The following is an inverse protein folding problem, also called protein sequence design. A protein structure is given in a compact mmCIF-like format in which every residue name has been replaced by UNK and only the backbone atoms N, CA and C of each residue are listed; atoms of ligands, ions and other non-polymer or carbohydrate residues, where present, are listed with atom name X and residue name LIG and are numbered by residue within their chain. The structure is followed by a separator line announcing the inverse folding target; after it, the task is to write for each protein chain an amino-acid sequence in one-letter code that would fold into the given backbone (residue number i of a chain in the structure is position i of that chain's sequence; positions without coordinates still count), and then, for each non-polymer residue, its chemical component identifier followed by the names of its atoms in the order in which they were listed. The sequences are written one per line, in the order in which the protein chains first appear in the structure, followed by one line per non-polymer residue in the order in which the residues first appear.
data_IF_418027833456
#
_entry.id   IF_418027833456
#
_cell.length_a   1.000
_cell.length_b   1.000
_cell.length_c   1.000
_cell.angle_alpha   90.00
_cell.angle_beta   90.00
_cell.angle_gamma   90.00
#
_symmetry.space_group_name_H-M   'P 1'
#
loop_
_entity.id
_entity.type
_entity.pdbx_description
1 polymer ?
#
# COMPACT_ATOMS: atom_id res chain seq x y z
N UNK A 1 -10.14 19.41 11.30
CA UNK A 1 -11.00 18.57 10.63
C UNK A 1 -10.46 17.24 9.88
N UNK A 2 -9.90 16.78 9.78
CA UNK A 2 -8.74 15.78 9.53
C UNK A 2 -9.05 14.20 9.25
N UNK A 3 -9.58 14.11 10.44
CA UNK A 3 -10.06 12.87 11.16
C UNK A 3 -11.29 11.55 10.22
N UNK A 4 -12.15 11.80 9.39
CA UNK A 4 -12.99 11.67 9.08
C UNK A 4 -12.47 11.42 7.13
N UNK A 5 -11.18 11.67 6.23
CA UNK A 5 -10.51 11.42 5.74
C UNK A 5 -9.67 9.87 5.55
N UNK A 6 -9.29 10.08 7.10
CA UNK A 6 -8.23 8.64 6.92
C UNK A 6 -8.98 7.37 7.23
N UNK A 7 -10.62 7.47 7.33
CA UNK A 7 -11.48 5.93 7.65
C UNK A 7 -10.89 5.57 6.30
N UNK A 8 -11.63 5.66 5.08
CA UNK A 8 -11.33 4.64 3.99
C UNK A 8 -10.01 4.70 3.57
N UNK A 9 -9.09 5.29 3.86
CA UNK A 9 -7.78 4.71 3.69
C UNK A 9 -7.13 3.60 4.36
N UNK A 10 -7.53 3.90 6.03
CA UNK A 10 -7.41 2.61 6.73
C UNK A 10 -8.05 1.55 6.67
N UNK A 11 -9.20 1.50 5.97
CA UNK A 11 -10.31 0.22 6.20
C UNK A 11 -9.35 -0.67 4.26
N UNK A 12 -9.24 0.36 3.72
CA UNK A 12 -8.58 -0.22 2.33
C UNK A 12 -7.02 -0.99 2.82
N UNK A 13 -6.64 -0.13 3.92
CA UNK A 13 -5.12 -1.19 4.32
C UNK A 13 -5.54 -2.29 4.92
N UNK A 14 -6.61 -2.06 5.63
CA UNK A 14 -6.54 -3.35 6.67
C UNK A 14 -7.17 -4.62 5.60
N UNK A 15 -7.72 -4.24 4.27
CA UNK A 15 -8.42 -5.54 3.50
C UNK A 15 -6.91 -5.45 2.52
N UNK A 16 -5.91 -5.13 2.34
CA UNK A 16 -4.79 -5.78 2.28
C UNK A 16 -4.24 -6.42 2.82
N UNK A 17 -4.16 -5.84 4.44
CA UNK A 17 -3.12 -6.53 5.04
C UNK A 17 -4.35 -8.08 5.08
N UNK A 18 -5.67 -8.11 5.02
CA UNK A 18 -6.02 -9.49 5.55
C UNK A 18 -5.96 -10.17 3.82
N UNK A 19 -5.54 -9.87 2.98
CA UNK A 19 -5.40 -10.62 1.39
C UNK A 19 -4.18 -10.92 1.41
N UNK A 20 -3.11 -10.47 1.88
CA UNK A 20 -1.73 -10.72 1.95
C UNK A 20 -1.38 -11.93 2.70
N UNK A 21 -2.19 -11.51 3.77
CA UNK A 21 -1.90 -12.76 4.93
C UNK A 21 -2.90 -14.21 4.58
N UNK A 22 -3.68 -13.81 3.74
CA UNK A 22 -4.53 -15.82 2.75
C UNK A 22 -3.65 -15.76 1.47
N UNK A 23 -2.49 -14.82 1.04
CA UNK A 23 -1.82 -15.13 0.11
C UNK A 23 -0.26 -15.94 0.65
N UNK A 24 0.01 -15.31 1.88
CA UNK A 24 1.36 -15.77 2.66
C UNK A 24 0.65 -17.26 3.00
N UNK A 25 -0.04 -17.48 3.72
CA UNK A 25 -0.82 -18.83 4.27
C UNK A 25 -0.90 -19.73 3.11
N UNK A 26 -1.29 -19.36 1.97
CA UNK A 26 -1.52 -20.31 0.92
C UNK A 26 0.23 -20.59 0.06
N UNK A 27 0.85 -20.06 0.11
CA UNK A 27 2.36 -20.14 -0.20
C UNK A 27 3.44 -20.98 0.65
N UNK A 28 2.57 -20.45 1.87
CA UNK A 28 3.14 -21.46 3.20
C UNK A 28 2.75 -23.43 2.92
N UNK A 29 1.75 -23.49 2.06
CA UNK A 29 0.89 -24.64 2.03
C UNK A 29 1.28 -25.36 0.41
N UNK A 30 1.97 -24.39 -0.17
CA UNK A 30 2.64 -24.94 -1.28
C UNK A 30 4.04 -25.17 -1.24
N UNK A 31 4.89 -24.56 -0.67
CA UNK A 31 5.89 -24.49 -0.35
C UNK A 31 6.76 -25.36 1.31
N UNK A 32 5.24 -26.12 1.57
CA UNK A 32 5.55 -27.48 2.51
C UNK A 32 4.95 -28.82 2.58
N UNK A 33 5.80 -29.48 2.55
CA UNK A 33 4.59 -31.00 2.53
C UNK A 33 4.68 -31.97 4.27
N UNK A 34 5.09 -31.10 5.24
CA UNK A 34 5.16 -30.96 6.86
C UNK A 34 3.50 -30.87 6.65
N UNK A 35 2.62 -31.97 7.32
CA UNK A 35 0.85 -31.57 8.01
C UNK A 35 1.37 -30.98 8.87
N UNK A 36 2.23 -30.44 9.81
CA UNK A 36 2.09 -29.99 10.70
C UNK A 36 2.16 -28.60 10.38
N UNK A 37 3.16 -27.86 9.69
CA UNK A 37 2.69 -26.40 9.08
C UNK A 37 1.48 -26.56 8.18
N UNK A 38 1.53 -27.00 7.42
CA UNK A 38 0.02 -27.45 6.85
C UNK A 38 -1.02 -26.78 7.96
N UNK A 39 -1.43 -27.62 8.91
CA UNK A 39 -2.32 -27.06 9.69
C UNK A 39 -2.17 -25.62 10.41
N UNK A 40 -0.97 -25.12 10.75
CA UNK A 40 -0.73 -24.32 10.82
C UNK A 40 -1.09 -22.61 10.12
N UNK A 41 -1.08 -22.82 9.03
CA UNK A 41 -1.28 -22.54 7.60
C UNK A 41 -2.48 -22.13 7.88
N UNK A 42 -3.07 -23.38 8.00
CA UNK A 42 -4.96 -23.38 7.54
C UNK A 42 -5.11 -22.43 8.66
N UNK A 43 -4.94 -22.91 10.17
CA UNK A 43 -5.31 -22.08 11.23
C UNK A 43 -4.98 -20.57 11.19
N UNK A 44 -3.83 -20.38 10.52
CA UNK A 44 -3.67 -18.61 10.20
C UNK A 44 -4.72 -17.94 9.25
N UNK A 45 -5.61 -19.05 8.48
CA UNK A 45 -6.00 -18.25 7.35
C UNK A 45 -7.76 -18.39 7.91
N UNK A 46 -8.06 -19.36 8.98
CA UNK A 46 -9.17 -19.50 9.88
C UNK A 46 -9.21 -18.02 10.57
N UNK A 47 -8.02 -17.67 11.04
CA UNK A 47 -8.15 -16.19 12.33
C UNK A 47 -8.16 -14.97 11.63
N UNK A 48 -7.79 -15.27 10.15
CA UNK A 48 -7.35 -14.61 9.34
C UNK A 48 -9.43 -13.83 8.63
N UNK A 49 -10.16 -14.90 8.62
CA UNK A 49 -11.00 -15.24 8.27
C UNK A 49 -12.24 -14.45 9.25
N UNK A 50 -12.10 -14.57 10.61
CA UNK A 50 -12.69 -14.47 11.94
C UNK A 50 -12.46 -12.60 11.79
N UNK A 51 -10.98 -12.26 11.83
CA UNK A 51 -11.11 -11.00 11.60
C UNK A 51 -11.68 -10.01 10.63
N UNK A 52 -12.17 -10.91 9.74
CA UNK A 52 -13.03 -10.18 8.31
C UNK A 52 -13.92 -9.79 8.55
N UNK A 53 -14.52 -11.15 9.69
CA UNK A 53 -16.16 -10.88 10.09
C UNK A 53 -16.72 -10.44 11.13
N UNK A 54 -15.61 -9.78 11.95
CA UNK A 54 -15.57 -8.63 13.35
C UNK A 54 -15.40 -7.24 12.42
N UNK A 55 -14.59 -7.32 11.33
CA UNK A 55 -14.61 -5.65 10.67
C UNK A 55 -16.03 -5.57 9.72
N UNK A 56 -16.33 -6.48 9.28
CA UNK A 56 -17.64 -6.13 8.77
C UNK A 56 -18.54 -6.07 9.84
N UNK A 57 -18.57 -6.58 10.91
CA UNK A 57 -19.85 -6.05 11.88
C UNK A 57 -19.32 -4.86 12.63
N UNK A 58 -17.92 -4.61 12.67
CA UNK A 58 -17.83 -2.52 12.67
C UNK A 58 -18.14 -2.09 11.48
N UNK A 59 -17.96 -2.31 10.08
CA UNK A 59 -18.26 -1.55 8.88
C UNK A 59 -20.14 -1.43 9.13
N UNK A 60 -20.71 -2.40 9.39
CA UNK A 60 -22.39 -2.11 10.05
C UNK A 60 -22.83 -1.55 11.05
N UNK A 61 -21.73 -1.21 12.09
CA UNK A 61 -22.31 -0.35 13.12
C UNK A 61 -22.10 0.97 12.89
N UNK A 62 -20.72 1.28 12.07
CA UNK A 62 -20.60 2.89 11.18
C UNK A 62 -22.39 3.46 10.85
N UNK A 63 -23.17 4.27 10.60
CA UNK A 63 -24.02 4.57 9.78
C UNK A 63 -23.78 4.74 8.65
N UNK A 64 -24.03 3.61 8.39
CA UNK A 64 -24.03 3.57 6.04
C UNK A 64 -25.11 4.69 6.11
N UNK A 65 -24.89 5.30 5.25
CA UNK A 65 -25.71 6.72 4.26
C UNK A 65 -27.26 5.88 3.63
N UNK A 66 -28.32 6.31 4.43
CA UNK A 66 -29.57 5.41 4.48
C UNK A 66 -30.10 5.43 2.93
N UNK A 67 -29.63 4.89 1.89
CA UNK A 67 -30.13 4.36 0.37
C UNK A 67 -29.39 2.74 0.31
N UNK A 68 -30.45 2.36 -0.23
CA UNK A 68 -30.14 1.09 -1.08
C UNK A 68 -29.19 1.63 -2.36
N UNK A 69 -27.86 1.13 -2.19
CA UNK A 69 -26.77 1.83 -3.24
C UNK A 69 -27.43 1.11 -4.63
N UNK A 70 -28.28 1.62 -5.62
CA UNK A 70 -28.53 1.15 -6.54
C UNK A 70 -27.83 0.20 -7.27
N UNK A 71 -27.96 -1.06 -7.71
CA UNK A 71 -26.61 -1.95 -8.14
C UNK A 71 -26.38 -1.73 -9.46
N UNK A 72 -26.53 -0.23 -10.34
CA UNK A 72 -26.71 0.54 -11.29
C UNK A 72 -25.45 1.48 -10.60
N UNK A 73 -25.54 2.11 -9.44
CA UNK A 73 -24.92 3.10 -8.64
C UNK A 73 -23.59 2.98 -8.77
N UNK A 74 -23.61 1.22 -7.96
CA UNK A 74 -22.41 1.09 -7.29
C UNK A 74 -21.65 0.13 -8.36
N UNK A 75 -22.15 -0.03 -9.51
CA UNK A 75 -21.64 -0.66 -10.68
C UNK A 75 -20.82 0.49 -11.44
N UNK A 76 -21.59 2.04 -11.03
CA UNK A 76 -21.08 3.05 -11.48
C UNK A 76 -19.48 3.92 -11.04
N UNK A 77 -19.85 3.26 -9.73
CA UNK A 77 -18.83 3.88 -8.80
C UNK A 77 -17.55 3.10 -9.32
N UNK A 78 -18.26 1.73 -9.07
CA UNK A 78 -16.54 0.60 -9.24
C UNK A 78 -16.18 1.12 -10.48
N UNK A 79 -17.02 1.37 -11.84
CA UNK A 79 -16.06 1.96 -12.67
C UNK A 79 -15.60 2.71 -12.92
N UNK A 80 -16.01 4.35 -12.55
CA UNK A 80 -15.74 5.52 -12.18
C UNK A 80 -13.93 4.93 -11.57
N UNK A 81 -14.10 4.20 -10.45
CA UNK A 81 -13.23 3.78 -9.85
C UNK A 81 -11.87 3.16 -10.60
N UNK A 82 -12.38 2.01 -11.21
CA UNK A 82 -11.49 1.63 -12.45
C UNK A 82 -11.11 2.63 -13.41
N UNK A 83 -11.39 3.44 -13.76
CA UNK A 83 -11.80 4.45 -14.94
C UNK A 83 -10.18 5.31 -14.48
N UNK A 84 -10.35 5.58 -12.87
CA UNK A 84 -9.70 6.75 -12.13
C UNK A 84 -8.62 5.94 -12.28
N UNK A 85 -8.05 4.87 -11.77
CA UNK A 85 -7.47 4.30 -11.61
C UNK A 85 -6.08 3.98 -13.00
N UNK A 86 -7.06 3.95 -13.93
CA UNK A 86 -6.85 3.68 -15.48
C UNK A 86 -6.00 4.78 -15.75
N UNK A 87 -6.54 6.07 -15.73
CA UNK A 87 -6.03 7.33 -15.90
C UNK A 87 -5.08 7.56 -15.28
N UNK A 88 -4.90 7.40 -14.00
CA UNK A 88 -3.51 7.74 -12.97
C UNK A 88 -2.12 6.91 -13.31
N UNK A 89 -2.52 5.34 -13.74
CA UNK A 89 -1.66 4.51 -14.67
C UNK A 89 -1.26 5.19 -16.03
N UNK A 90 -2.15 5.63 -16.73
CA UNK A 90 -1.53 6.32 -18.07
C UNK A 90 -0.91 7.42 -18.15
N UNK A 91 -1.18 8.24 -16.71
CA UNK A 91 -0.61 9.79 -16.49
C UNK A 91 1.09 9.14 -15.93
N UNK A 92 0.83 8.33 -14.75
CA UNK A 92 2.03 8.09 -14.75
C UNK A 92 3.00 7.48 -16.02
N UNK A 93 2.22 6.28 -16.88
CA UNK A 93 3.29 6.17 -17.78
C UNK A 93 3.70 6.99 -19.18
N UNK A 94 2.64 8.07 -19.13
CA UNK A 94 3.17 9.34 -19.45
C UNK A 94 4.54 10.30 -19.53
N UNK A 95 4.33 10.34 -17.97
CA UNK A 95 5.08 11.01 -17.18
C UNK A 95 6.62 10.17 -17.41
N UNK A 96 6.37 9.08 -17.47
CA UNK A 96 7.88 8.02 -17.37
C UNK A 96 8.43 7.97 -19.12
N UNK A 97 7.57 8.44 -19.84
CA UNK A 97 7.87 8.74 -21.54
C UNK A 97 8.22 9.93 -21.58
N UNK A 98 8.14 11.08 -21.03
CA UNK A 98 8.00 12.43 -20.65
C UNK A 98 9.67 12.82 -20.30
N UNK A 99 9.95 11.46 -19.84
CA UNK A 99 11.54 11.55 -18.77
C UNK A 99 12.35 10.96 -20.01
N UNK A 100 12.82 12.45 -20.48
CA UNK A 100 14.24 12.18 -21.50
C UNK A 100 15.07 12.31 -20.34
N UNK A 101 16.25 11.09 -20.92
CA UNK A 101 17.11 10.65 -19.74
C UNK A 101 18.81 11.54 -20.14
N UNK A 102 18.12 13.05 -19.75
CA UNK A 102 19.33 14.16 -19.71
C UNK A 102 20.36 13.55 -19.06
N UNK A 103 21.41 12.77 -19.31
CA UNK A 103 22.63 12.48 -18.48
C UNK A 103 23.10 13.99 -17.22
N UNK A 104 23.64 13.34 -16.18
CA UNK A 104 24.41 13.75 -15.30
C UNK A 104 24.40 13.40 -13.73
N UNK A 105 24.73 12.00 -13.66
CA UNK A 105 24.42 11.37 -12.54
C UNK A 105 26.62 11.85 -11.69
N UNK A 106 27.24 12.99 -12.75
CA UNK A 106 28.63 13.21 -12.02
C UNK A 106 28.32 14.62 -11.41
N UNK A 107 27.40 16.01 -11.43
CA UNK A 107 27.31 17.09 -10.75
C UNK A 107 27.10 16.64 -9.22
N UNK A 108 25.61 16.29 -9.31
CA UNK A 108 25.27 15.40 -7.89
C UNK A 108 26.61 15.06 -6.83
N UNK A 109 27.33 13.52 -7.29
CA UNK A 109 28.55 13.55 -6.69
C UNK A 109 29.92 14.27 -6.62
N UNK A 110 30.05 15.47 -7.64
CA UNK A 110 30.82 16.43 -7.18
C UNK A 110 29.96 17.11 -5.81
N UNK A 111 29.14 17.98 -5.41
CA UNK A 111 28.53 18.36 -4.86
C UNK A 111 28.52 18.09 -3.90
N UNK A 112 28.14 16.83 -3.50
CA UNK A 112 28.21 15.32 -2.20
C UNK A 112 30.07 15.90 -1.91
N UNK A 113 30.48 15.44 -2.40
CA UNK A 113 32.26 15.43 -2.07
C UNK A 113 32.33 16.33 -1.73
N UNK A 114 32.28 17.98 -2.34
CA UNK A 114 32.64 19.11 -1.88
C UNK A 114 32.18 19.37 -0.41
N UNK A 115 30.58 18.99 0.29
CA UNK A 115 29.99 18.98 1.24
C UNK A 115 30.29 18.22 2.39
N UNK A 116 31.24 17.05 2.35
CA UNK A 116 31.94 16.12 2.89
C UNK A 116 33.59 16.40 3.14
N UNK A 117 34.26 17.17 2.52
CA UNK A 117 35.39 18.19 2.92
C UNK A 117 35.37 19.24 3.71
N UNK A 118 34.27 20.00 3.36
CA UNK A 118 33.85 21.10 4.60
C UNK A 118 33.44 20.36 6.03
N UNK A 119 32.80 19.11 6.11
CA UNK A 119 32.63 18.84 7.04
C UNK A 119 33.60 18.66 8.28
N UNK A 120 34.51 17.42 7.54
CA UNK A 120 35.88 17.55 7.72
C UNK A 120 36.85 18.43 8.39
N UNK A 121 37.00 18.91 7.38
CA UNK A 121 38.11 20.14 7.40
C UNK A 121 38.19 21.24 9.11
N UNK A 122 36.60 21.34 9.94
CA UNK A 122 36.35 22.25 10.76
C UNK A 122 37.07 21.58 12.03
N UNK A 123 37.85 20.76 12.38
CA UNK A 123 38.50 20.39 13.70
C UNK A 123 39.90 20.15 14.06
N UNK A 124 40.36 21.33 13.54
CA UNK A 124 41.91 21.94 13.97
C UNK A 124 42.24 23.53 14.21
N UNK A 125 42.15 23.85 15.36
CA UNK A 125 42.51 25.11 15.70
C UNK A 125 41.35 26.06 16.32
N UNK A 126 40.92 26.37 17.57
CA UNK A 126 41.73 26.97 18.55
C UNK A 126 40.81 26.73 19.80
N UNK A 127 41.22 26.59 21.19
CA UNK A 127 42.63 26.92 21.95
C UNK A 127 42.61 28.55 21.49
#
# INVERSE_FOLDING_TARGET
MTQAQDIPTRCLTFQLKLMAALEAAWASIEATTDPAAIRQARDKAKAVGELAAMARKVALILPTPRGKPQLAETAAAGLHAAQGVANVSAMLADSRLTAVPETAPTAQAEIARRALDKLKGGRRGRL
#
